data_IF_206621297239
#
_entry.id   IF_206621297239
#
_cell.length_a   1.000
_cell.length_b   1.000
_cell.length_c   1.000
_cell.angle_alpha   90.00
_cell.angle_beta   90.00
_cell.angle_gamma   90.00
#
_symmetry.space_group_name_H-M   'P 1'
#
loop_
_entity.id
_entity.type
_entity.pdbx_description
1 polymer ?
#
# COMPACT_ATOMS: atom_id res chain seq x y z
N UNK A 1 47.11 -31.77 29.31
CA UNK A 1 46.66 -32.61 29.41
C UNK A 1 46.09 -33.42 30.52
N UNK A 2 44.62 -34.24 29.77
CA UNK A 2 43.48 -34.49 31.09
C UNK A 2 42.82 -33.42 31.28
N UNK A 3 41.17 -33.10 29.97
CA UNK A 3 40.22 -34.23 29.73
C UNK A 3 39.39 -35.37 30.97
N UNK A 4 38.31 -34.72 30.41
CA UNK A 4 36.86 -34.50 31.14
C UNK A 4 35.80 -34.36 30.29
N UNK A 5 35.17 -35.30 29.83
CA UNK A 5 33.82 -35.33 28.18
C UNK A 5 32.56 -35.17 29.44
N UNK A 6 31.71 -35.14 29.49
CA UNK A 6 30.35 -35.45 30.16
C UNK A 6 29.64 -34.93 29.00
N UNK A 7 28.30 -35.89 28.76
CA UNK A 7 27.85 -36.20 27.66
C UNK A 7 26.33 -34.69 27.69
N UNK A 8 25.52 -34.27 26.68
CA UNK A 8 24.82 -33.50 26.30
C UNK A 8 23.39 -34.56 26.00
N UNK A 9 22.35 -34.52 27.04
CA UNK A 9 21.50 -35.01 27.05
C UNK A 9 20.57 -34.68 25.62
N UNK A 10 19.57 -35.07 24.82
CA UNK A 10 18.74 -34.88 23.41
C UNK A 10 17.43 -35.39 24.07
N UNK A 11 16.67 -34.16 24.50
CA UNK A 11 15.40 -34.80 24.42
C UNK A 11 14.53 -33.84 23.41
N UNK A 12 14.36 -35.10 22.16
CA UNK A 12 13.28 -34.90 21.18
C UNK A 12 11.90 -34.78 22.17
N UNK A 13 10.95 -33.91 21.45
CA UNK A 13 9.73 -33.89 21.61
C UNK A 13 9.23 -33.89 20.10
N UNK A 14 8.58 -34.68 19.40
CA UNK A 14 7.43 -35.15 18.35
C UNK A 14 6.21 -34.38 18.62
N UNK A 15 5.36 -33.78 17.56
CA UNK A 15 4.59 -32.92 17.13
C UNK A 15 3.12 -33.65 17.80
N UNK A 16 2.52 -33.49 18.29
CA UNK A 16 0.94 -34.26 18.80
C UNK A 16 0.06 -33.67 17.76
N UNK A 17 -0.36 -34.14 16.43
CA UNK A 17 -1.60 -33.85 15.87
C UNK A 17 -2.88 -33.92 16.94
N UNK A 18 -4.04 -32.92 16.72
CA UNK A 18 -5.23 -33.00 16.92
C UNK A 18 -5.56 -31.73 16.07
N UNK A 19 -6.27 -33.05 15.44
CA UNK A 19 -7.09 -32.36 14.16
C UNK A 19 -8.91 -32.01 14.90
N UNK A 20 -9.41 -30.98 15.16
CA UNK A 20 -10.66 -30.56 15.62
C UNK A 20 -11.16 -30.44 14.69
N UNK A 21 -12.46 -31.36 14.08
CA UNK A 21 -13.02 -31.24 13.40
C UNK A 21 -14.44 -30.44 13.74
N UNK A 22 -15.00 -29.21 13.14
CA UNK A 22 -15.78 -28.38 13.73
C UNK A 22 -16.87 -28.79 12.63
N UNK A 23 -17.78 -29.40 12.99
CA UNK A 23 -19.01 -29.77 11.79
C UNK A 23 -20.31 -28.40 11.83
N UNK A 24 -19.67 -27.62 10.85
CA UNK A 24 -21.42 -26.44 10.56
C UNK A 24 -22.56 -27.36 9.86
N UNK A 25 -23.32 -27.70 10.79
CA UNK A 25 -24.67 -27.81 9.97
C UNK A 25 -25.01 -26.91 9.83
N UNK A 26 -25.67 -27.14 7.93
CA UNK A 26 -25.88 -26.20 6.85
C UNK A 26 -27.41 -26.58 7.41
N UNK A 27 -28.35 -25.46 7.48
CA UNK A 27 -29.66 -25.30 7.64
C UNK A 27 -30.32 -24.64 6.35
N UNK A 28 -30.89 -25.66 5.53
CA UNK A 28 -30.96 -24.92 4.26
C UNK A 28 -32.62 -24.36 4.64
N UNK A 29 -33.13 -23.35 4.26
CA UNK A 29 -34.68 -22.84 4.13
C UNK A 29 -35.05 -22.73 3.15
N UNK A 30 -35.67 -23.54 2.19
CA UNK A 30 -36.76 -23.43 1.01
C UNK A 30 -37.60 -22.82 1.66
N UNK A 31 -38.51 -22.14 0.83
CA UNK A 31 -39.97 -21.81 0.78
C UNK A 31 -40.14 -21.60 -0.67
N UNK A 32 -41.58 -22.16 -1.32
CA UNK A 32 -42.13 -21.90 -2.36
C UNK A 32 -43.66 -21.72 -2.30
N UNK A 33 -43.75 -21.02 -3.77
CA UNK A 33 -45.24 -21.20 -4.09
C UNK A 33 -46.39 -19.99 -3.14
N UNK A 34 -47.40 -19.10 -3.77
CA UNK A 34 -47.41 -19.64 -5.58
C UNK A 34 -48.91 -18.16 -6.23
N UNK A 35 -48.73 -18.35 -7.27
CA UNK A 35 -50.29 -17.82 -8.42
C UNK A 35 -50.82 -16.40 -8.00
N UNK A 36 -51.00 -15.45 -8.78
CA UNK A 36 -51.93 -15.87 -10.41
C UNK A 36 -51.92 -14.50 -10.91
N UNK A 37 -52.41 -15.04 -12.63
CA UNK A 37 -52.76 -14.67 -13.78
C UNK A 37 -53.14 -13.56 -13.72
N UNK A 38 -53.04 -13.02 -14.88
CA UNK A 38 -54.14 -12.64 -16.32
C UNK A 38 -54.12 -11.15 -16.90
N UNK A 39 -53.85 -11.04 -17.87
CA UNK A 39 -54.49 -11.69 -19.22
C UNK A 39 -53.88 -10.60 -20.60
N UNK A 40 -52.52 -10.99 -21.61
CA UNK A 40 -53.47 -11.25 -23.13
C UNK A 40 -52.97 -10.28 -24.17
N UNK A 41 -53.95 -10.02 -25.27
CA UNK A 41 -52.48 -10.16 -26.23
C UNK A 41 -52.77 -9.23 -27.48
N UNK A 42 -52.26 -9.39 -28.53
CA UNK A 42 -52.63 -8.63 -30.15
C UNK A 42 -52.28 -6.81 -30.34
N UNK A 43 -51.27 -6.90 -31.57
CA UNK A 43 -50.64 -7.37 -32.99
C UNK A 43 -51.34 -6.73 -33.78
N UNK A 44 -50.32 -5.53 -34.28
CA UNK A 44 -50.56 -4.96 -36.11
C UNK A 44 -51.39 -3.87 -36.25
N UNK A 45 -50.74 -3.15 -36.77
CA UNK A 45 -51.09 -2.81 -38.65
C UNK A 45 -50.42 -1.43 -38.75
N UNK A 46 -49.94 -0.96 -40.46
CA UNK A 46 -48.67 -0.63 -40.44
C UNK A 46 -49.48 0.71 -41.80
N UNK A 47 -48.85 1.65 -41.77
CA UNK A 47 -48.29 2.72 -43.45
C UNK A 47 -49.82 3.13 -43.62
N UNK A 48 -49.72 4.39 -44.52
CA UNK A 48 -48.89 5.30 -44.72
C UNK A 48 -49.05 6.67 -45.15
N UNK A 49 -48.28 7.69 -45.49
CA UNK A 49 -48.29 8.67 -46.65
C UNK A 49 -48.96 10.34 -45.57
N UNK A 50 -48.17 11.84 -45.93
CA UNK A 50 -47.68 12.03 -46.88
C UNK A 50 -47.02 13.28 -46.48
N UNK A 51 -45.86 13.93 -47.00
CA UNK A 51 -45.05 15.42 -47.39
C UNK A 51 -45.95 16.94 -46.47
N UNK A 52 -44.56 17.34 -46.10
CA UNK A 52 -44.34 18.82 -46.48
C UNK A 52 -43.43 19.72 -45.94
N UNK A 53 -42.06 20.21 -46.58
CA UNK A 53 -40.78 20.90 -46.18
C UNK A 53 -40.99 22.36 -46.14
N UNK A 54 -40.64 22.85 -45.17
CA UNK A 54 -40.30 24.11 -44.95
C UNK A 54 -38.77 24.22 -44.14
N UNK A 55 -37.79 25.04 -44.67
CA UNK A 55 -37.17 25.97 -44.32
C UNK A 55 -36.43 25.85 -43.11
N UNK A 56 -35.27 25.93 -42.87
CA UNK A 56 -34.29 26.86 -42.17
C UNK A 56 -33.70 27.36 -40.85
N UNK A 57 -33.56 26.53 -39.84
CA UNK A 57 -32.66 28.39 -39.30
C UNK A 57 -31.29 27.60 -38.52
N UNK A 58 -30.39 28.03 -38.65
CA UNK A 58 -28.82 27.45 -38.30
C UNK A 58 -28.50 27.90 -36.98
N UNK A 59 -28.59 26.65 -36.25
CA UNK A 59 -27.80 27.50 -34.59
C UNK A 59 -26.55 25.65 -34.53
N UNK A 60 -24.92 26.84 -35.18
CA UNK A 60 -23.74 26.03 -34.55
C UNK A 60 -24.24 25.86 -33.05
N UNK A 61 -23.97 24.96 -32.18
CA UNK A 61 -23.41 24.63 -30.52
C UNK A 61 -21.70 25.48 -30.89
N UNK A 62 -21.68 26.30 -30.48
CA UNK A 62 -20.11 26.81 -30.43
C UNK A 62 -19.98 25.36 -29.07
N UNK A 63 -19.51 24.28 -28.98
CA UNK A 63 -18.91 23.35 -28.34
C UNK A 63 -17.29 24.26 -27.74
N UNK A 64 -17.51 24.99 -26.59
CA UNK A 64 -16.13 25.10 -26.21
C UNK A 64 -15.67 24.40 -25.62
N UNK A 65 -14.51 23.65 -26.40
CA UNK A 65 -13.84 22.53 -25.83
C UNK A 65 -13.04 23.76 -24.94
N UNK A 66 -13.34 23.30 -22.77
CA UNK A 66 -12.51 23.88 -22.34
C UNK A 66 -11.25 22.87 -22.06
N UNK A 67 -10.14 23.50 -22.94
CA UNK A 67 -8.61 22.75 -22.93
C UNK A 67 -8.74 23.08 -21.42
N UNK A 68 -8.71 21.50 -20.82
CA UNK A 68 -7.63 21.46 -19.65
C UNK A 68 -6.20 21.60 -19.94
N UNK A 69 -5.55 22.67 -20.01
CA UNK A 69 -4.12 22.67 -20.51
C UNK A 69 -4.14 21.35 -18.94
N UNK A 70 -3.18 20.21 -19.56
CA UNK A 70 -2.78 19.54 -18.73
C UNK A 70 -1.49 19.89 -18.64
N UNK A 71 -1.50 20.98 -17.62
CA UNK A 71 0.59 21.54 -17.43
C UNK A 71 1.33 20.00 -17.14
N UNK A 72 1.76 19.27 -18.95
CA UNK A 72 2.67 18.74 -18.82
C UNK A 72 3.95 19.09 -18.05
N UNK A 73 3.60 19.08 -16.62
CA UNK A 73 4.96 19.01 -15.61
C UNK A 73 6.09 18.32 -16.02
N UNK A 74 7.25 18.39 -16.86
CA UNK A 74 8.05 17.77 -17.20
C UNK A 74 8.42 16.71 -16.52
N UNK A 75 7.64 15.31 -15.63
CA UNK A 75 8.05 14.95 -14.26
C UNK A 75 9.50 14.13 -13.93
N UNK A 76 10.02 14.90 -13.50
CA UNK A 76 11.19 14.89 -12.93
C UNK A 76 11.21 13.23 -11.93
N UNK A 77 12.47 12.62 -12.60
CA UNK A 77 12.36 10.90 -12.08
C UNK A 77 13.70 10.39 -11.16
N UNK A 78 13.45 9.73 -10.38
CA UNK A 78 15.01 9.08 -9.65
C UNK A 78 14.44 7.85 -9.57
N UNK A 79 15.88 6.79 -10.19
CA UNK A 79 15.58 5.48 -10.69
C UNK A 79 16.20 5.10 -9.26
N UNK A 80 15.62 4.10 -9.38
CA UNK A 80 16.08 2.96 -7.89
C UNK A 80 17.04 2.18 -8.84
N UNK A 81 18.38 1.89 -8.57
CA UNK A 81 19.51 1.52 -9.32
C UNK A 81 19.63 -0.13 -9.11
N UNK A 82 19.13 -0.49 -8.21
CA UNK A 82 18.72 -2.20 -8.47
C UNK A 82 17.83 -2.50 -8.75
N UNK A 83 16.83 -2.12 -9.40
CA UNK A 83 16.07 -2.36 -9.87
C UNK A 83 15.08 -1.90 -11.33
N UNK A 84 15.52 -0.66 -11.74
CA UNK A 84 15.63 0.21 -12.72
C UNK A 84 14.19 1.10 -12.44
N UNK A 85 13.74 0.81 -10.92
CA UNK A 85 11.83 1.59 -11.53
C UNK A 85 12.47 2.92 -10.93
N UNK A 86 11.56 3.66 -11.57
CA UNK A 86 11.06 4.87 -11.85
C UNK A 86 10.11 5.49 -10.62
N UNK A 87 10.46 6.75 -9.95
CA UNK A 87 9.93 7.57 -8.84
C UNK A 87 9.69 8.74 -9.15
N UNK A 88 8.21 9.16 -9.46
CA UNK A 88 8.33 10.68 -9.59
C UNK A 88 9.06 11.57 -8.52
N UNK A 89 10.14 12.75 -8.72
CA UNK A 89 10.17 13.10 -7.55
C UNK A 89 8.80 13.63 -6.79
N UNK A 90 7.56 13.99 -7.47
CA UNK A 90 6.95 14.96 -6.78
C UNK A 90 5.37 13.95 -7.01
N UNK A 91 4.69 13.82 -6.25
CA UNK A 91 3.37 13.27 -6.32
C UNK A 91 2.17 13.30 -5.33
N UNK A 92 0.59 13.77 -5.99
CA UNK A 92 -0.61 13.48 -5.06
C UNK A 92 -0.88 12.13 -4.73
N UNK A 93 -1.19 11.62 -3.27
CA UNK A 93 -1.50 10.51 -3.04
C UNK A 93 -2.99 10.61 -2.96
N UNK A 94 -3.78 9.54 -3.05
CA UNK A 94 -5.28 9.75 -2.36
C UNK A 94 -5.24 9.89 -1.59
N UNK A 95 -6.17 10.73 -0.81
CA UNK A 95 -6.47 11.22 0.57
C UNK A 95 -5.31 12.33 1.13
N UNK A 96 -4.58 12.44 0.38
CA UNK A 96 -3.26 13.95 0.95
C UNK A 96 -3.55 15.31 0.32
N UNK A 97 -3.29 15.82 1.14
CA UNK A 97 -3.95 16.93 0.77
C UNK A 97 -3.26 18.33 0.08
N UNK A 98 -1.95 17.94 -0.33
CA UNK A 98 -0.69 18.26 -0.60
C UNK A 98 0.08 17.19 -1.83
N UNK A 99 1.05 17.81 -2.88
CA UNK A 99 2.01 16.62 -3.77
C UNK A 99 3.27 16.55 -2.37
N UNK A 100 3.17 15.25 -1.90
CA UNK A 100 4.48 14.84 -1.46
C UNK A 100 5.60 14.89 -2.21
N UNK A 101 7.16 14.67 -1.59
CA UNK A 101 8.16 14.99 -2.28
C UNK A 101 9.24 13.59 -1.79
N UNK A 102 9.47 12.97 -2.91
CA UNK A 102 10.24 12.05 -2.99
C UNK A 102 11.75 12.32 -2.13
N UNK A 103 11.91 11.59 -0.90
CA UNK A 103 13.51 11.24 0.02
C UNK A 103 14.22 10.80 -0.13
N UNK A 104 13.66 9.32 -0.72
CA UNK A 104 14.53 8.13 -0.80
C UNK A 104 13.72 7.00 -1.43
N UNK A 105 14.33 6.34 -2.14
CA UNK A 105 14.46 5.24 -2.91
C UNK A 105 14.99 4.03 -2.26
N UNK A 106 14.72 2.88 -2.50
CA UNK A 106 15.53 1.32 -2.26
C UNK A 106 14.60 0.40 -2.33
N UNK A 107 15.37 -0.69 -2.74
CA UNK A 107 14.23 -2.21 -2.76
C UNK A 107 14.22 -3.21 -1.86
N UNK A 108 13.47 -3.89 -1.64
CA UNK A 108 13.72 -5.00 -1.07
C UNK A 108 13.86 -6.44 -1.80
N UNK A 109 14.61 -7.45 -1.25
CA UNK A 109 15.62 -8.50 -1.44
C UNK A 109 15.31 -9.82 -0.15
N UNK A 110 14.50 -10.84 -1.04
CA UNK A 110 14.18 -11.88 -0.03
C UNK A 110 15.22 -12.54 -0.51
N UNK A 111 15.95 -13.67 0.02
CA UNK A 111 16.63 -14.72 0.21
C UNK A 111 15.89 -16.44 -0.12
N UNK A 112 15.76 -16.74 -0.92
CA UNK A 112 15.21 -18.02 -1.35
C UNK A 112 16.24 -19.11 -1.56
N UNK A 113 16.29 -19.82 -0.41
CA UNK A 113 17.53 -20.79 -0.43
C UNK A 113 18.96 -20.24 -0.09
N UNK A 114 19.79 -20.00 -1.70
CA UNK A 114 20.91 -19.56 -1.61
C UNK A 114 21.08 -18.18 -2.25
N UNK A 115 19.88 -18.00 -3.57
CA UNK A 115 19.68 -16.83 -3.91
C UNK A 115 18.80 -15.68 -3.73
N UNK A 116 19.56 -14.34 -3.73
CA UNK A 116 18.71 -13.42 -3.41
C UNK A 116 17.75 -12.86 -4.38
N UNK A 117 16.45 -12.52 -4.09
CA UNK A 117 15.64 -12.06 -5.70
C UNK A 117 15.08 -10.72 -4.97
N UNK A 118 14.92 -9.81 -5.92
CA UNK A 118 14.57 -8.85 -5.55
C UNK A 118 12.89 -9.01 -5.52
N UNK A 119 12.36 -8.55 -4.66
CA UNK A 119 10.88 -8.53 -4.36
C UNK A 119 9.91 -7.24 -5.09
N UNK A 120 10.37 -5.97 -4.94
CA UNK A 120 9.90 -4.89 -5.17
C UNK A 120 10.82 -3.78 -5.04
N UNK A 121 10.07 -2.21 -5.53
CA UNK A 121 11.22 -1.02 -5.24
C UNK A 121 10.31 -0.52 -4.41
N UNK A 122 10.58 0.69 -3.37
CA UNK A 122 10.03 0.95 -3.04
C UNK A 122 10.34 2.93 -2.69
N UNK A 123 9.75 3.82 -2.80
CA UNK A 123 10.11 4.94 -2.09
C UNK A 123 9.12 5.94 -1.63
N UNK A 124 9.89 6.36 -0.60
CA UNK A 124 9.46 7.61 0.24
C UNK A 124 9.11 8.87 0.26
N UNK A 125 8.26 9.12 0.10
CA UNK A 125 7.52 10.64 0.24
C UNK A 125 6.85 11.15 1.46
N UNK A 126 7.80 12.30 1.71
CA UNK A 126 7.34 13.65 2.80
C UNK A 126 6.96 14.36 2.54
N UNK A 127 5.94 15.32 2.96
CA UNK A 127 5.56 16.64 2.73
C UNK A 127 6.90 17.31 3.48
N UNK A 128 7.37 18.52 2.74
CA UNK A 128 8.51 19.23 2.93
C UNK A 128 8.10 20.20 4.46
N UNK A 129 7.09 20.12 4.79
CA UNK A 129 7.28 20.81 6.40
C UNK A 129 7.63 19.97 7.38
N UNK A 130 7.61 19.04 7.00
CA UNK A 130 8.83 17.88 8.40
C UNK A 130 9.60 18.22 8.54
N UNK A 131 10.33 18.93 7.52
CA UNK A 131 12.03 19.22 7.92
C UNK A 131 11.94 20.48 8.90
N UNK A 132 10.83 21.69 9.46
CA UNK A 132 10.48 22.44 9.88
C UNK A 132 10.44 21.59 12.02
N UNK A 133 10.17 20.43 12.14
CA UNK A 133 10.07 19.22 13.05
C UNK A 133 11.21 19.03 13.06
N UNK A 134 12.53 18.67 12.53
CA UNK A 134 13.64 18.04 12.30
C UNK A 134 14.86 19.28 12.82
N UNK A 135 14.61 20.32 13.03
CA UNK A 135 15.29 21.26 13.80
C UNK A 135 16.70 21.15 14.34
N UNK A 136 16.68 19.72 15.54
CA UNK A 136 17.37 19.24 16.31
C UNK A 136 18.21 18.08 15.52
N UNK A 137 18.18 18.44 14.43
CA UNK A 137 19.15 17.04 14.19
C UNK A 137 20.01 17.94 12.82
N UNK A 138 20.09 18.91 12.81
CA UNK A 138 20.52 20.23 11.64
C UNK A 138 21.92 20.01 11.26
N UNK A 139 22.57 19.98 10.33
CA UNK A 139 23.98 19.88 10.07
C UNK A 139 24.33 18.44 10.68
N UNK A 140 23.36 17.30 10.60
CA UNK A 140 24.28 15.86 11.11
C UNK A 140 24.55 15.23 9.79
N UNK A 141 25.50 14.17 9.91
CA UNK A 141 25.70 13.42 8.56
C UNK A 141 25.02 12.15 8.06
N UNK A 142 24.53 12.19 7.30
CA UNK A 142 23.96 10.51 6.58
C UNK A 142 23.75 10.16 7.89
N UNK A 143 25.22 8.98 8.01
CA UNK A 143 25.41 8.15 8.87
C UNK A 143 24.54 8.10 10.50
N UNK A 144 24.78 9.92 10.99
CA UNK A 144 23.95 10.19 11.87
C UNK A 144 22.76 10.06 11.77
N UNK A 145 22.28 10.52 10.93
CA UNK A 145 20.74 10.62 11.13
C UNK A 145 20.25 9.26 10.84
N UNK A 146 20.97 8.52 9.95
CA UNK A 146 20.42 6.97 9.63
C UNK A 146 20.10 5.84 10.87
N UNK A 147 21.02 6.29 12.02
CA UNK A 147 21.25 5.23 13.13
C UNK A 147 20.33 6.36 14.18
N UNK A 148 19.49 7.15 13.78
CA UNK A 148 18.69 8.12 14.99
C UNK A 148 17.32 7.93 14.74
N UNK A 149 17.02 6.82 15.74
CA UNK A 149 16.03 6.08 16.42
C UNK A 149 14.78 7.53 16.40
N UNK A 150 14.95 8.10 16.90
CA UNK A 150 14.63 9.61 17.60
C UNK A 150 14.00 10.33 16.65
N UNK A 151 14.80 10.22 15.42
CA UNK A 151 14.34 11.03 14.42
C UNK A 151 13.70 10.46 13.60
N UNK A 152 13.59 9.48 12.88
CA UNK A 152 13.00 8.44 12.57
C UNK A 152 11.08 8.54 13.11
N UNK A 153 11.41 8.39 14.51
CA UNK A 153 9.96 8.39 15.42
C UNK A 153 9.64 10.00 15.37
N UNK A 154 10.46 10.86 15.28
CA UNK A 154 9.47 12.12 15.09
C UNK A 154 9.11 12.26 13.75
N UNK A 155 9.44 11.72 13.09
CA UNK A 155 9.17 11.94 11.59
C UNK A 155 7.45 11.45 11.61
N UNK A 156 7.94 10.09 12.35
CA UNK A 156 6.19 9.25 12.56
C UNK A 156 5.63 9.72 13.15
N UNK A 157 5.54 10.59 14.01
CA UNK A 157 4.71 11.44 15.31
C UNK A 157 4.17 12.90 14.34
N UNK A 158 4.78 13.13 13.39
CA UNK A 158 4.42 14.43 12.79
C UNK A 158 2.81 14.45 11.86
N UNK A 159 1.91 15.75 12.46
CA UNK A 159 0.93 15.50 11.56
C UNK A 159 1.26 15.72 10.20
N UNK A 160 1.85 15.89 9.65
CA UNK A 160 2.35 15.68 8.44
C UNK A 160 1.88 14.70 7.48
N UNK A 161 2.05 14.60 6.33
CA UNK A 161 1.50 13.49 5.52
C UNK A 161 2.66 13.16 5.14
N UNK A 162 2.82 11.77 4.69
CA UNK A 162 3.95 10.93 4.45
C UNK A 162 3.17 9.41 3.18
N UNK A 163 3.71 9.24 2.66
CA UNK A 163 3.17 8.13 2.13
C UNK A 163 4.90 6.97 1.34
N UNK A 164 4.35 5.71 1.64
CA UNK A 164 5.18 4.87 0.82
C UNK A 164 4.92 4.42 -0.72
N UNK A 165 5.28 4.34 -1.44
CA UNK A 165 4.84 3.69 -3.03
C UNK A 165 5.66 2.44 -2.97
N UNK A 166 5.18 1.75 -2.99
CA UNK A 166 5.52 -0.39 -3.40
C UNK A 166 5.52 -0.51 -4.82
N UNK A 167 6.31 -0.96 -5.60
CA UNK A 167 6.80 -1.15 -7.09
C UNK A 167 7.11 -2.62 -6.73
N UNK A 168 5.88 -3.43 -7.48
CA UNK A 168 6.94 -5.07 -7.53
C UNK A 168 7.00 -4.64 -8.64
N UNK A 169 8.53 -5.42 -8.56
CA UNK A 169 9.33 -6.25 -9.91
C UNK A 169 9.35 -6.99 -10.27
N UNK A 170 8.34 -8.55 -9.64
CA UNK A 170 8.05 -9.55 -9.95
C UNK A 170 6.42 -9.90 -9.20
N UNK A 171 5.99 -10.90 -10.23
CA UNK A 171 4.51 -11.59 -9.32
C UNK A 171 4.78 -11.90 -8.10
N UNK A 172 3.91 -11.87 -7.28
CA UNK A 172 3.99 -12.47 -5.72
C UNK A 172 1.97 -12.38 -5.50
N UNK A 173 1.55 -13.56 -4.96
CA UNK A 173 0.55 -13.58 -5.09
C UNK A 173 -0.08 -13.01 -3.77
N UNK A 174 -1.53 -11.78 -3.32
CA UNK A 174 -1.58 -10.98 -2.72
C UNK A 174 -1.29 -12.02 -0.83
N UNK A 175 -1.64 -12.96 -0.65
CA UNK A 175 -1.40 -13.90 0.69
C UNK A 175 -0.28 -13.55 0.76
N UNK A 176 0.83 -14.50 0.14
CA UNK A 176 2.29 -14.05 0.33
C UNK A 176 2.73 -12.90 1.18
N UNK A 177 2.40 -11.95 -0.15
CA UNK A 177 2.55 -10.49 0.49
C UNK A 177 2.35 -10.30 1.36
N UNK A 178 0.83 -10.34 1.77
CA UNK A 178 0.36 -10.16 3.24
C UNK A 178 0.91 -10.67 4.60
N UNK A 179 1.41 -12.35 4.26
CA UNK A 179 1.62 -13.46 5.44
C UNK A 179 2.95 -12.55 5.57
N UNK A 180 4.37 -12.12 4.75
CA UNK A 180 5.50 -11.58 4.80
C UNK A 180 4.99 -9.98 5.57
N UNK A 181 4.25 -9.84 5.42
CA UNK A 181 4.15 -8.02 5.92
C UNK A 181 3.64 -8.40 7.69
N UNK A 182 2.34 -9.39 7.33
CA UNK A 182 2.19 -9.81 8.95
C UNK A 182 3.48 -10.38 9.97
N UNK A 183 4.11 -11.17 9.35
CA UNK A 183 5.16 -11.81 9.74
C UNK A 183 6.46 -10.54 10.24
N UNK A 184 6.18 -9.08 9.91
CA UNK A 184 7.01 -7.78 9.95
C UNK A 184 6.28 -6.69 11.20
N UNK A 185 5.10 -7.08 10.81
CA UNK A 185 4.60 -6.33 12.18
C UNK A 185 4.29 -6.68 13.17
N UNK A 186 3.70 -8.42 13.29
CA UNK A 186 3.63 -8.98 14.54
C UNK A 186 4.92 -8.62 15.63
N UNK A 187 6.13 -8.95 15.35
CA UNK A 187 7.29 -8.87 16.67
C UNK A 187 7.11 -7.05 17.23
N UNK A 188 6.62 -6.07 16.25
CA UNK A 188 6.66 -4.56 17.04
C UNK A 188 5.37 -3.87 17.47
N UNK A 189 4.05 -5.35 17.43
CA UNK A 189 3.22 -5.19 18.84
C UNK A 189 2.67 -6.60 19.72
N UNK A 190 3.73 -5.91 20.84
CA UNK A 190 4.02 -6.82 22.00
C UNK A 190 2.45 -7.63 22.56
N UNK A 191 1.61 -6.59 22.60
CA UNK A 191 0.16 -6.88 22.96
C UNK A 191 -0.95 -6.56 22.19
N UNK A 192 -1.53 -6.89 20.60
CA UNK A 192 -2.65 -6.25 20.05
C UNK A 192 -3.60 -6.24 20.84
N UNK A 193 -4.06 -4.99 20.80
CA UNK A 193 -5.73 -4.77 21.22
C UNK A 193 -7.36 -5.26 20.20
N UNK A 194 -8.03 -5.06 20.83
CA UNK A 194 -9.38 -4.97 19.57
C UNK A 194 -9.05 -4.38 18.47
N UNK A 195 -9.02 -2.96 18.47
CA UNK A 195 -8.73 -1.93 17.86
C UNK A 195 -7.34 -2.55 16.54
N UNK A 196 -6.56 -3.49 17.04
CA UNK A 196 -5.12 -3.73 16.44
C UNK A 196 -5.77 -5.10 15.24
N UNK A 197 -6.37 -5.63 16.30
CA UNK A 197 -6.68 -6.95 15.20
C UNK A 197 -7.82 -6.86 13.97
N UNK A 198 -8.91 -5.74 14.58
CA UNK A 198 -9.70 -5.36 13.43
C UNK A 198 -8.97 -4.98 12.32
N UNK A 199 -7.75 -3.46 12.72
CA UNK A 199 -7.20 -3.06 12.03
C UNK A 199 -6.63 -3.93 10.75
N UNK A 200 -5.72 -5.00 11.58
CA UNK A 200 -4.55 -5.79 10.80
C UNK A 200 -6.03 -6.79 10.23
N UNK A 201 -7.08 -6.82 10.36
CA UNK A 201 -7.59 -8.32 9.12
C UNK A 201 -8.40 -7.13 8.13
N UNK A 202 -8.67 -5.77 8.59
CA UNK A 202 -8.88 -5.07 7.20
C UNK A 202 -8.30 -4.75 6.76
N UNK A 203 -6.73 -4.28 7.42
CA UNK A 203 -5.31 -4.42 6.22
C UNK A 203 -4.94 -5.95 5.08
N UNK A 204 -5.01 -6.92 6.08
CA UNK A 204 -5.30 -8.21 4.94
C UNK A 204 -6.68 -8.36 4.34
N UNK A 205 -7.57 -7.88 4.50
CA UNK A 205 -8.68 -7.75 3.55
C UNK A 205 -8.49 -7.91 2.31
N UNK A 206 -7.45 -6.26 1.76
CA UNK A 206 -7.01 -5.60 0.58
C UNK A 206 -6.24 -6.50 -0.01
N UNK A 207 -5.53 -7.61 0.48
CA UNK A 207 -5.06 -8.33 -0.20
C UNK A 207 -5.14 -9.11 -0.95
N UNK A 208 -6.31 -9.80 0.34
CA UNK A 208 -6.81 -10.98 -0.49
C UNK A 208 -7.50 -11.31 -1.21
N UNK A 209 -7.34 -12.72 -2.29
CA UNK A 209 -7.73 -13.47 -3.45
C UNK A 209 -7.08 -12.07 -4.45
N UNK A 210 -6.52 -11.16 -4.45
CA UNK A 210 -5.98 -10.17 -5.68
C UNK A 210 -4.42 -10.72 -5.97
N UNK A 211 -4.69 -10.81 -7.30
CA UNK A 211 -3.21 -11.11 -8.07
C UNK A 211 -2.27 -10.14 -8.08
N UNK A 212 -0.56 -10.28 -7.65
CA UNK A 212 -0.14 -8.68 -7.53
C UNK A 212 0.83 -9.04 -8.78
N UNK A 213 0.92 -8.48 -9.71
CA UNK A 213 1.83 -9.16 -10.95
C UNK A 213 2.65 -7.96 -10.75
N UNK A 214 4.04 -8.39 -11.42
CA UNK A 214 5.17 -7.36 -12.16
C UNK A 214 4.64 -6.30 -11.94
N UNK A 215 4.38 -4.81 -11.40
CA UNK A 215 4.31 -3.59 -12.06
C UNK A 215 2.83 -3.24 -11.02
N UNK A 216 2.63 -3.93 -10.23
CA UNK A 216 1.91 -3.63 -9.32
C UNK A 216 2.29 -2.86 -8.03
N UNK A 217 1.29 -1.74 -7.89
CA UNK A 217 1.72 -0.56 -6.82
C UNK A 217 0.77 -0.70 -5.46
N UNK A 218 1.49 -0.40 -4.84
CA UNK A 218 0.82 -0.79 -3.24
C UNK A 218 1.25 1.06 -2.97
N UNK A 219 0.26 1.79 -2.18
CA UNK A 219 0.39 2.64 -1.45
C UNK A 219 0.10 2.59 -0.35
N UNK A 220 0.83 3.51 0.67
CA UNK A 220 0.51 3.28 1.93
C UNK A 220 1.20 4.21 2.66
N UNK A 221 0.08 5.78 2.55
CA UNK A 221 -0.14 7.38 3.55
C UNK A 221 -0.34 7.33 4.57
N UNK A 222 0.58 7.26 5.32
CA UNK A 222 -0.10 7.84 6.80
C UNK A 222 -0.34 9.77 7.00
N UNK A 223 -1.48 9.65 6.89
CA UNK A 223 -1.89 11.17 7.29
C UNK A 223 -1.75 11.62 8.65
N UNK A 224 -1.61 10.71 9.41
CA UNK A 224 -1.40 11.17 11.09
C UNK A 224 -0.96 9.98 11.39
N UNK A 225 0.02 9.79 12.77
CA UNK A 225 -0.05 8.64 13.38
C UNK A 225 -0.80 7.93 13.74
N UNK A 226 -1.96 8.02 13.91
CA UNK A 226 -2.69 6.64 13.87
C UNK A 226 -3.68 6.35 12.43
N UNK A 227 -3.76 7.38 11.52
CA UNK A 227 -4.62 6.77 10.34
C UNK A 227 -3.89 6.79 9.08
N UNK A 228 -3.83 5.42 8.89
CA UNK A 228 -3.02 5.00 7.48
C UNK A 228 -4.19 4.82 6.73
N UNK A 229 -4.06 5.06 5.19
CA UNK A 229 -4.64 4.79 3.99
C UNK A 229 -3.79 3.73 2.96
N UNK A 230 -4.74 2.65 2.44
CA UNK A 230 -4.50 2.11 1.51
C UNK A 230 -4.61 1.63 0.36
N UNK A 231 -3.85 1.77 -0.51
CA UNK A 231 -3.92 1.73 -2.36
C UNK A 231 -3.40 0.61 -3.01
N UNK A 232 -3.93 0.08 -3.49
CA UNK A 232 -3.36 -0.93 -5.00
C UNK A 232 -3.75 -0.98 -6.29
N UNK A 233 -3.24 -0.77 -6.86
CA UNK A 233 -3.06 -0.76 -8.21
C UNK A 233 -2.70 -2.00 -9.21
N UNK A 234 -3.37 -2.15 -10.07
CA UNK A 234 -2.45 -3.62 -10.81
C UNK A 234 -1.80 -2.95 -11.83
N UNK A 235 -2.00 -1.61 -12.35
CA UNK A 235 -1.04 -0.47 -13.20
C UNK A 235 -1.30 1.02 -12.74
N UNK A 236 -0.57 1.65 -12.76
CA UNK A 236 0.12 3.13 -12.65
C UNK A 236 -0.81 3.51 -10.95
N UNK A 237 -0.58 4.73 -10.43
CA UNK A 237 -0.91 5.05 -9.74
C UNK A 237 -1.90 4.88 -9.14
N UNK A 238 -2.58 4.71 -8.09
CA UNK A 238 -3.90 4.23 -7.45
C UNK A 238 -4.68 5.77 -7.56
N UNK A 239 -6.11 6.13 -8.25
CA UNK A 239 -6.69 7.07 -7.62
C UNK A 239 -7.80 7.23 -6.48
N UNK A 240 -7.70 5.52 -5.98
CA UNK A 240 -9.14 5.76 -5.40
C UNK A 240 -8.27 4.51 -4.08
N UNK A 241 -9.16 4.69 -3.22
CA UNK A 241 -8.62 4.20 -1.69
C UNK A 241 -9.20 3.17 -1.42
N UNK A 242 -8.42 1.75 -1.16
CA UNK A 242 -9.18 0.30 -0.73
C UNK A 242 -9.59 0.64 0.65
N UNK A 243 -8.52 0.60 1.65
CA UNK A 243 -9.41 0.85 2.95
C UNK A 243 -8.57 2.06 3.75
N UNK A 244 -9.27 2.30 4.96
CA UNK A 244 -9.05 3.03 5.93
C UNK A 244 -8.63 2.23 7.29
N UNK A 245 -7.03 2.04 7.74
CA UNK A 245 -6.64 1.82 8.97
C UNK A 245 -6.60 2.25 10.20
N UNK A 246 -7.60 2.75 11.40
CA UNK A 246 -7.12 3.07 12.25
C UNK A 246 -6.89 2.68 13.44
N UNK A 247 -5.36 2.38 13.80
CA UNK A 247 -4.85 1.99 14.85
C UNK A 247 -3.43 2.53 14.73
N UNK A 248 -2.87 3.29 15.59
CA UNK A 248 -1.53 3.87 16.04
C UNK A 248 -0.39 2.38 16.25
N UNK A 249 -0.63 1.26 16.97
CA UNK A 249 -0.11 0.78 17.04
C UNK A 249 0.51 -0.27 15.78
N UNK A 250 -0.97 -0.12 14.76
CA UNK A 250 -0.80 -0.92 13.58
C UNK A 250 0.59 -0.08 12.78
N UNK A 251 0.16 1.15 12.77
CA UNK A 251 0.27 2.50 11.70
C UNK A 251 1.46 2.64 12.04
N UNK A 252 2.40 2.55 13.34
CA UNK A 252 3.38 2.83 13.64
C UNK A 252 4.60 1.20 13.43
N UNK A 253 4.14 0.34 13.81
CA UNK A 253 4.53 -1.01 13.31
C UNK A 253 4.96 -1.19 12.03
N UNK A 254 3.78 -0.52 11.19
CA UNK A 254 4.38 -0.79 9.46
C UNK A 254 4.99 0.31 9.10
N UNK A 255 5.38 1.56 9.83
CA UNK A 255 6.04 2.77 9.78
C UNK A 255 7.35 1.98 10.13
N UNK A 256 7.94 1.43 11.36
CA UNK A 256 9.00 0.72 11.93
C UNK A 256 9.46 -0.60 11.21
N UNK A 257 8.77 -1.10 10.07
CA UNK A 257 8.92 -2.33 9.26
C UNK A 257 9.89 -1.50 8.00
N UNK A 258 10.10 -0.51 7.80
CA UNK A 258 10.72 0.59 6.59
C UNK A 258 11.89 1.42 7.29
N UNK A 259 11.48 1.97 8.75
CA UNK A 259 12.42 2.77 8.73
C UNK A 259 13.00 2.82 9.85
N UNK A 260 12.79 1.53 10.90
CA UNK A 260 13.14 1.18 11.97
C UNK A 260 14.17 0.55 12.31
N UNK A 261 15.22 0.22 13.00
CA UNK A 261 16.35 -0.24 13.31
C UNK A 261 16.42 -1.35 12.64
N UNK A 262 15.38 -2.24 12.18
CA UNK A 262 15.59 -3.72 11.34
C UNK A 262 14.66 -3.48 10.32
N UNK A 263 15.57 -2.17 9.28
CA UNK A 263 14.49 -1.97 8.05
C UNK A 263 14.13 -3.26 7.17
N UNK A 264 13.26 -3.54 6.72
CA UNK A 264 13.22 -4.50 5.59
C UNK A 264 13.64 -4.00 4.34
N UNK A 265 13.99 -2.71 4.04
CA UNK A 265 15.50 -2.12 3.15
C UNK A 265 15.75 -1.39 3.64
N UNK A 266 16.76 -1.75 3.83
CA UNK A 266 17.94 -0.75 4.47
C UNK A 266 18.38 0.21 3.42
N UNK A 267 18.53 -0.23 1.95
CA UNK A 267 18.84 0.77 1.04
C UNK A 267 17.75 1.55 0.93
N UNK A 268 16.26 1.59 1.07
CA UNK A 268 15.22 2.95 1.40
C UNK A 268 15.83 3.75 3.00
N UNK A 269 16.15 3.56 3.76
CA UNK A 269 16.46 3.66 4.97
C UNK A 269 17.62 4.68 4.77
N UNK A 270 18.67 4.24 3.77
CA UNK A 270 19.92 5.18 3.54
C UNK A 270 19.49 6.08 2.41
N UNK A 271 18.91 5.89 1.40
CA UNK A 271 18.50 7.04 0.99
C UNK A 271 17.61 8.13 1.47
N UNK A 272 16.69 7.91 2.44
CA UNK A 272 16.24 8.71 3.41
C UNK A 272 17.01 9.49 3.91
N UNK A 273 17.80 8.89 4.74
CA UNK A 273 18.55 10.02 5.46
C UNK A 273 19.56 10.65 5.12
N UNK A 274 20.07 10.22 3.58
CA UNK A 274 20.97 10.72 2.83
C UNK A 274 20.60 12.05 2.18
N UNK A 275 19.79 12.32 2.09
CA UNK A 275 18.07 13.12 1.15
C UNK A 275 18.57 14.25 2.87
N UNK A 276 17.57 14.02 3.56
CA UNK A 276 17.41 14.71 4.94
C UNK A 276 18.80 15.11 5.62
N UNK A 277 19.61 14.70 5.07
CA UNK A 277 21.20 15.28 5.58
C UNK A 277 21.35 16.51 4.65
N UNK A 278 20.74 16.24 3.34
CA UNK A 278 21.29 17.57 2.31
C UNK A 278 19.41 18.90 2.71
N UNK A 279 18.79 18.25 3.17
CA UNK A 279 17.54 19.64 3.19
C UNK A 279 17.75 19.60 4.63
N UNK A 280 18.53 18.88 5.81
CA UNK A 280 18.96 19.98 7.10
C UNK A 280 20.13 19.77 7.59
N UNK A 281 19.92 20.94 6.58
CA UNK A 281 21.91 21.66 6.63
C UNK A 281 21.93 22.75 7.55
#
# INVERSE_FOLDING_TARGET
>A
MLGAVAASTSLCFSPSTYSTRIVVLRRISNSTLALNNGHSFLLLSAKPMHFSSHKSSRRQPHFLAQAAASSAVNAEYVEEPATNVKFQTSLSFPGCSNSLTLFGTGYREKVFAIIGVKVYAAGLYLDQSIALELNAWKGQSKEAIQGNSSLFETIFQSSFEKSLQIILVRDVDGKTFWDALSDAISPRIQQPTTTDETALTTFRGVFLDRPLKKGAIIILTWLNPSGLLVSVSSNGLPSTMDATIESANVAFALFNVFLGDSPVSPSLKASVAESLSKVLK
#
